data_IF_481481057561
#
_entry.id   IF_481481057561
#
_cell.length_a   1.000
_cell.length_b   1.000
_cell.length_c   1.000
_cell.angle_alpha   90.00
_cell.angle_beta   90.00
_cell.angle_gamma   90.00
#
_symmetry.space_group_name_H-M   'P 1'
#
loop_
_entity.id
_entity.type
_entity.pdbx_description
1 polymer ?
#
# COMPACT_ATOMS: atom_id res chain seq x y z
N UNK A 1 -19.67 -17.57 37.25
CA UNK A 1 -18.37 -17.90 36.28
C UNK A 1 -17.59 -16.75 35.50
N UNK A 2 -16.72 -16.54 35.72
CA UNK A 2 -15.86 -15.77 35.04
C UNK A 2 -16.19 -15.91 33.89
N UNK A 3 -16.13 -15.11 32.36
CA UNK A 3 -15.10 -15.22 31.40
C UNK A 3 -14.07 -14.42 30.93
N UNK A 4 -13.64 -14.29 29.68
CA UNK A 4 -12.95 -13.49 29.61
C UNK A 4 -13.32 -12.17 29.93
N UNK A 5 -12.56 -11.57 30.89
CA UNK A 5 -13.41 -10.04 30.91
C UNK A 5 -13.00 -8.97 29.49
N UNK A 6 -12.51 -9.71 28.54
CA UNK A 6 -12.18 -8.59 27.37
C UNK A 6 -12.38 -9.43 26.57
N UNK A 7 -13.41 -8.96 25.37
CA UNK A 7 -13.61 -9.85 24.19
C UNK A 7 -12.34 -10.23 23.54
N UNK A 8 -12.39 -11.61 22.94
CA UNK A 8 -11.32 -12.08 21.86
C UNK A 8 -11.38 -11.78 20.49
N UNK A 9 -11.02 -10.49 20.00
CA UNK A 9 -10.93 -10.25 18.32
C UNK A 9 -11.42 -11.55 17.52
N UNK A 10 -12.46 -11.46 16.91
CA UNK A 10 -12.70 -12.18 15.81
C UNK A 10 -11.97 -12.26 14.69
N UNK A 11 -11.55 -13.14 13.76
CA UNK A 11 -10.69 -12.69 12.54
C UNK A 11 -11.07 -12.02 12.02
N UNK A 12 -12.15 -11.52 11.43
CA UNK A 12 -12.72 -10.70 10.57
C UNK A 12 -12.65 -9.24 11.34
N UNK A 13 -12.59 -9.14 12.29
CA UNK A 13 -12.64 -7.91 13.04
C UNK A 13 -11.28 -7.15 13.39
N UNK A 14 -10.12 -8.66 12.92
CA UNK A 14 -8.48 -8.22 12.61
C UNK A 14 -8.72 -7.82 11.56
N UNK A 15 -9.12 -8.75 10.41
CA UNK A 15 -8.83 -8.31 8.92
C UNK A 15 -8.99 -7.12 9.13
N UNK A 16 -9.98 -5.99 9.42
CA UNK A 16 -10.55 -5.32 9.24
C UNK A 16 -9.98 -4.15 9.46
N UNK A 17 -9.19 -4.02 10.91
CA UNK A 17 -8.61 -3.66 11.69
C UNK A 17 -7.34 -3.17 10.45
N UNK A 18 -6.96 -4.27 10.12
CA UNK A 18 -5.50 -4.17 9.17
C UNK A 18 -6.37 -3.66 7.66
N UNK A 19 -7.23 -3.71 7.55
CA UNK A 19 -7.29 -3.28 6.16
C UNK A 19 -7.46 -1.61 6.04
N UNK A 20 -8.28 -1.43 7.28
CA UNK A 20 -8.20 0.10 7.74
C UNK A 20 -6.28 0.82 8.16
N UNK A 21 -5.51 -0.10 8.43
CA UNK A 21 -3.81 0.20 8.49
C UNK A 21 -3.43 0.32 6.90
N UNK A 22 -3.91 -0.40 6.40
CA UNK A 22 -3.46 -0.58 5.05
C UNK A 22 -3.69 0.89 4.44
N UNK A 23 -5.34 0.90 3.90
CA UNK A 23 -5.75 2.19 3.92
C UNK A 23 -4.72 3.22 4.05
N UNK A 24 -4.85 3.71 5.13
CA UNK A 24 -4.02 4.74 5.60
C UNK A 24 -2.46 4.83 5.08
N UNK A 25 -2.06 3.70 5.10
CA UNK A 25 -0.68 3.55 4.37
C UNK A 25 -0.69 3.89 2.88
N UNK A 26 -1.61 3.33 2.44
CA UNK A 26 -2.17 3.78 0.75
C UNK A 26 -1.94 5.23 0.27
N UNK A 27 -3.20 6.12 1.75
CA UNK A 27 -2.95 7.25 1.35
C UNK A 27 -1.34 8.29 1.33
N UNK A 28 -1.08 7.66 2.62
CA UNK A 28 0.13 8.59 2.89
C UNK A 28 1.18 8.46 1.89
N UNK A 29 1.44 7.16 1.19
CA UNK A 29 2.30 6.88 0.30
C UNK A 29 1.59 7.52 -1.34
N UNK A 30 0.62 7.99 -1.35
CA UNK A 30 0.11 8.61 -2.54
C UNK A 30 0.24 9.79 -2.10
N UNK A 31 -0.14 10.35 -1.07
CA UNK A 31 0.49 12.01 -0.68
C UNK A 31 2.40 12.35 -0.83
N UNK A 32 2.89 11.19 -0.36
CA UNK A 32 4.70 11.07 -0.94
C UNK A 32 4.34 11.22 -1.95
N UNK A 33 4.16 10.41 -3.29
CA UNK A 33 4.40 10.60 -4.44
C UNK A 33 3.24 11.78 -5.13
N UNK A 34 2.47 12.72 -4.77
CA UNK A 34 1.86 13.59 -5.33
C UNK A 34 3.11 15.06 -4.97
N UNK A 35 3.95 14.77 -3.12
CA UNK A 35 4.96 15.95 -2.92
C UNK A 35 5.76 15.63 -3.93
N UNK A 36 6.36 14.29 -4.45
CA UNK A 36 7.27 14.20 -5.34
C UNK A 36 7.43 14.49 -6.33
N UNK A 37 6.23 14.58 -7.05
CA UNK A 37 5.79 15.01 -8.45
C UNK A 37 5.95 16.65 -8.48
N UNK A 38 5.41 17.07 -7.54
CA UNK A 38 5.21 18.72 -7.11
C UNK A 38 7.07 19.14 -7.20
N UNK A 39 7.66 18.28 -6.51
CA UNK A 39 8.77 18.77 -6.29
C UNK A 39 10.17 18.65 -7.22
N UNK A 40 9.79 17.74 -8.24
CA UNK A 40 10.40 16.65 -9.48
C UNK A 40 11.61 15.85 -8.76
N UNK A 41 11.08 15.47 -7.47
CA UNK A 41 11.89 14.33 -6.69
C UNK A 41 11.75 12.78 -6.56
N UNK A 42 11.91 12.44 -7.98
CA UNK A 42 11.38 11.18 -7.80
C UNK A 42 11.84 9.65 -7.85
N UNK A 43 13.10 9.98 -7.08
CA UNK A 43 13.68 9.18 -6.59
C UNK A 43 13.23 8.05 -5.72
N UNK A 44 12.13 8.09 -4.61
CA UNK A 44 11.16 7.32 -4.30
C UNK A 44 10.63 6.63 -4.84
N UNK A 45 9.86 7.39 -6.22
CA UNK A 45 8.06 6.50 -6.83
C UNK A 45 8.26 5.23 -6.93
N UNK A 46 9.72 4.77 -7.21
CA UNK A 46 9.34 2.87 -7.52
C UNK A 46 9.06 2.62 -6.33
N UNK A 47 9.63 2.75 -5.47
CA UNK A 47 8.94 1.80 -4.01
C UNK A 47 8.37 2.22 -3.54
N UNK A 48 7.51 3.57 -3.58
CA UNK A 48 5.99 3.71 -3.48
C UNK A 48 5.03 2.81 -4.29
N UNK A 49 5.37 3.21 -5.31
CA UNK A 49 4.17 2.27 -6.21
C UNK A 49 4.27 0.55 -5.95
N UNK A 50 5.63 0.07 -5.67
CA UNK A 50 5.48 -1.52 -5.49
C UNK A 50 5.21 -1.33 -3.82
N UNK A 51 5.18 -0.35 -2.84
CA UNK A 51 4.93 -1.05 -1.68
C UNK A 51 2.89 -0.64 -1.79
N UNK A 52 2.59 0.34 -2.65
CA UNK A 52 1.38 0.15 -2.77
C UNK A 52 0.55 -0.56 -3.36
N UNK A 53 1.18 -1.32 -4.59
CA UNK A 53 1.03 -2.60 -5.08
C UNK A 53 0.77 -4.22 -3.94
N UNK A 54 2.16 -3.92 -3.28
CA UNK A 54 2.22 -5.28 -2.29
C UNK A 54 0.89 -4.98 -1.48
N UNK A 55 0.17 -4.05 -1.18
CA UNK A 55 -0.92 -3.50 -0.18
C UNK A 55 -2.32 -3.90 -0.78
N UNK A 56 -2.16 -3.62 -1.62
CA UNK A 56 -3.58 -3.30 -2.35
C UNK A 56 -3.72 -5.14 -2.55
N UNK A 57 -2.38 -6.05 -2.96
CA UNK A 57 -2.58 -7.11 -3.08
C UNK A 57 -3.14 -8.22 -2.21
N UNK A 58 -2.39 -7.58 -0.67
CA UNK A 58 -3.01 -8.09 0.68
C UNK A 58 -3.98 -8.14 0.89
N UNK A 59 -4.91 -6.88 0.67
CA UNK A 59 -6.16 -6.49 0.86
C UNK A 59 -7.38 -7.16 -0.46
N UNK A 60 -6.49 -7.80 -0.98
CA UNK A 60 -7.48 -8.63 -2.64
C UNK A 60 -7.91 -7.35 -3.49
N UNK A 61 -7.36 -6.35 -3.45
CA UNK A 61 -7.62 -5.34 -4.50
C UNK A 61 -6.78 -5.82 -5.94
N UNK A 62 -7.15 -6.51 -6.40
CA UNK A 62 -6.02 -7.49 -7.54
C UNK A 62 -5.78 -6.24 -8.76
N UNK A 63 -6.88 -5.66 -8.90
CA UNK A 63 -6.89 -4.63 -10.40
C UNK A 63 -6.08 -3.64 -10.28
N UNK A 64 -6.26 -2.80 -8.86
CA UNK A 64 -5.69 -1.84 -8.31
C UNK A 64 -4.13 -2.01 -7.92
N UNK A 65 -4.25 -2.87 -7.39
CA UNK A 65 -2.71 -3.51 -6.92
C UNK A 65 -2.03 -3.72 -8.82
N UNK A 66 -2.21 -4.46 -9.86
CA UNK A 66 -2.00 -4.40 -10.98
C UNK A 66 -1.07 -3.08 -11.84
N UNK A 67 -2.46 -2.16 -11.75
CA UNK A 67 -2.12 -0.80 -11.93
C UNK A 67 -0.48 -0.17 -11.80
N UNK A 68 -0.85 -0.86 -10.13
CA UNK A 68 0.54 -0.27 -9.17
C UNK A 68 1.77 -1.00 -9.49
N UNK A 69 1.05 -2.11 -10.05
CA UNK A 69 2.72 -2.94 -10.57
C UNK A 69 3.00 -2.62 -11.61
N UNK A 70 2.10 -1.98 -12.49
CA UNK A 70 2.37 -1.65 -14.06
C UNK A 70 3.64 -0.62 -13.64
N UNK A 71 3.18 0.37 -12.87
CA UNK A 71 3.63 2.00 -12.66
C UNK A 71 4.96 1.62 -12.11
N UNK A 72 5.26 0.48 -11.07
CA UNK A 72 6.30 0.18 -10.48
C UNK A 72 7.49 -0.49 -11.83
N UNK A 73 6.72 -1.21 -12.20
CA UNK A 73 7.54 -1.64 -13.33
C UNK A 73 8.49 -0.29 -14.61
N UNK A 74 7.44 0.41 -14.98
CA UNK A 74 7.69 1.64 -15.69
C UNK A 74 8.82 2.33 -15.13
N UNK A 75 8.67 2.58 -13.79
CA UNK A 75 10.02 3.52 -12.94
C UNK A 75 11.05 2.66 -13.05
N UNK A 76 10.93 1.44 -12.76
CA UNK A 76 12.36 0.56 -12.38
C UNK A 76 12.99 0.50 -14.54
N UNK A 77 12.17 0.43 -14.86
CA UNK A 77 12.89 0.19 -16.77
C UNK A 77 13.29 1.55 -17.43
N UNK A 78 12.29 2.92 -16.41
CA UNK A 78 12.94 4.26 -16.94
C UNK A 78 14.00 4.26 -16.10
N UNK A 79 14.57 3.93 -15.14
CA UNK A 79 15.91 4.10 -14.36
C UNK A 79 16.58 2.81 -14.78
N UNK A 80 16.45 2.15 -15.48
CA UNK A 80 17.29 1.08 -15.62
C UNK A 80 18.16 1.14 -16.47
N UNK A 81 19.55 0.56 -16.63
CA UNK A 81 20.87 0.70 -17.52
C UNK A 81 20.12 0.68 -18.92
N UNK A 82 21.03 1.28 -19.76
CA UNK A 82 20.37 1.76 -21.04
C UNK A 82 21.65 0.41 -21.92
#
# INVERSE_FOLDING_TARGET
MPHAPWPVPMPQTLHALRQGQHRTAIQHLQRVLEISGAMGDHLGDADAYGTIADIYTEIGHFERAAEFYDKYIERMSADGPV
#
